data_IF_045864675866
#
_entry.id   IF_045864675866
#
_cell.length_a   1.000
_cell.length_b   1.000
_cell.length_c   1.000
_cell.angle_alpha   90.00
_cell.angle_beta   90.00
_cell.angle_gamma   90.00
#
_symmetry.space_group_name_H-M   'P 1'
#
loop_
_entity.id
_entity.type
_entity.pdbx_description
1 polymer ?
#
# COMPACT_ATOMS: atom_id res chain seq x y z
N UNK A 1 13.12 16.41 12.27
CA UNK A 1 13.75 15.32 12.58
C UNK A 1 13.55 13.84 11.75
N UNK A 2 13.64 13.67 11.92
CA UNK A 2 14.02 11.13 11.44
C UNK A 2 13.11 10.60 12.76
N UNK A 3 11.91 10.45 12.21
CA UNK A 3 10.58 9.43 12.53
C UNK A 3 11.28 8.01 12.35
N UNK A 4 11.01 7.33 13.32
CA UNK A 4 11.66 5.58 14.04
C UNK A 4 10.53 4.79 12.95
N UNK A 5 10.26 4.20 12.14
CA UNK A 5 8.89 3.39 11.97
C UNK A 5 9.75 1.77 12.21
N UNK A 6 8.42 1.15 12.53
CA UNK A 6 8.84 -0.54 13.06
C UNK A 6 8.18 -0.96 11.94
N UNK A 7 8.49 -2.01 10.72
CA UNK A 7 7.89 -2.27 9.64
C UNK A 7 8.42 -4.04 9.84
N UNK A 8 7.43 -4.55 9.58
CA UNK A 8 7.38 -5.74 9.39
C UNK A 8 6.56 -6.52 7.84
N UNK A 9 6.88 -7.41 7.44
CA UNK A 9 6.48 -8.22 6.48
C UNK A 9 6.13 -9.60 6.68
N UNK A 10 5.64 -10.50 6.61
CA UNK A 10 4.89 -11.46 6.41
C UNK A 10 4.21 -12.37 5.52
N UNK A 11 4.80 -13.01 4.95
CA UNK A 11 3.94 -13.48 3.47
C UNK A 11 3.94 -14.97 3.29
N UNK A 12 2.98 -15.67 3.19
CA UNK A 12 2.54 -17.06 3.46
C UNK A 12 2.29 -17.96 1.93
N UNK A 13 3.41 -18.91 2.30
CA UNK A 13 3.40 -19.69 0.52
C UNK A 13 1.99 -20.87 0.98
N UNK A 14 0.74 -20.31 -0.30
CA UNK A 14 -0.23 -21.16 -0.30
C UNK A 14 -0.26 -21.28 -1.53
N UNK A 15 -1.40 -22.40 -1.83
CA UNK A 15 -1.59 -23.13 -3.27
C UNK A 15 -2.27 -21.99 -4.18
N UNK A 16 -3.31 -21.18 -3.69
CA UNK A 16 -4.32 -21.42 -4.10
C UNK A 16 -5.01 -19.63 -4.33
N UNK A 17 -4.67 -18.91 -3.21
CA UNK A 17 -4.86 -17.13 -3.14
C UNK A 17 -4.37 -16.79 -4.45
N UNK A 18 -5.36 -15.79 -5.21
CA UNK A 18 -4.81 -14.95 -5.94
C UNK A 18 -5.31 -13.51 -5.24
N UNK A 19 -4.36 -12.04 -5.68
CA UNK A 19 -5.04 -10.55 -5.68
C UNK A 19 -6.44 -10.56 -5.76
N UNK A 20 -7.08 -10.98 -6.23
CA UNK A 20 -8.59 -10.22 -6.07
C UNK A 20 -9.22 -11.34 -5.07
N UNK A 21 -8.81 -12.30 -3.81
CA UNK A 21 -8.94 -12.51 -3.15
C UNK A 21 -8.39 -11.92 -1.88
N UNK A 22 -7.29 -11.51 -1.69
CA UNK A 22 -6.63 -10.61 -0.71
C UNK A 22 -8.08 -10.54 0.40
N UNK A 23 -9.57 -9.52 0.12
CA UNK A 23 -10.29 -8.95 0.80
C UNK A 23 -10.85 -10.23 1.90
N UNK A 24 -11.16 -11.62 1.26
CA UNK A 24 -11.12 -12.60 1.67
C UNK A 24 -10.20 -13.27 2.21
N UNK A 25 -9.36 -13.06 2.24
CA UNK A 25 -8.08 -13.61 2.90
C UNK A 25 -8.06 -12.81 4.06
N UNK A 26 -7.71 -11.28 3.90
CA UNK A 26 -8.27 -10.28 5.00
C UNK A 26 -9.40 -11.16 6.12
N UNK A 27 -10.62 -11.32 5.57
CA UNK A 27 -11.56 -11.45 6.17
C UNK A 27 -11.15 -12.81 7.25
N UNK A 28 -10.99 -14.32 6.51
CA UNK A 28 -10.11 -15.22 7.33
C UNK A 28 -9.33 -14.91 8.61
N UNK A 29 -8.17 -14.21 8.05
CA UNK A 29 -7.32 -14.24 9.27
C UNK A 29 -7.57 -13.23 10.05
N UNK A 30 -8.66 -12.13 10.10
CA UNK A 30 -9.64 -11.90 11.33
C UNK A 30 -10.50 -12.25 11.54
N UNK A 31 -10.97 -13.37 11.39
CA UNK A 31 -11.85 -14.56 12.13
C UNK A 31 -11.10 -15.32 13.07
N UNK A 32 -9.77 -15.59 12.24
CA UNK A 32 -8.58 -16.79 12.90
C UNK A 32 -8.06 -15.77 14.14
N UNK A 33 -7.63 -14.95 13.88
CA UNK A 33 -7.38 -13.87 15.63
C UNK A 33 -8.33 -13.73 16.21
N UNK A 34 -9.17 -13.55 15.96
CA UNK A 34 -10.59 -12.93 16.98
C UNK A 34 -11.13 -11.40 16.27
N UNK A 35 -12.17 -11.09 16.40
CA UNK A 35 -12.88 -9.85 15.85
C UNK A 35 -12.57 -9.17 17.00
N UNK A 36 -12.40 -9.32 18.35
CA UNK A 36 -12.01 -8.38 19.31
C UNK A 36 -10.41 -7.54 18.71
N UNK A 37 -9.90 -7.71 18.20
CA UNK A 37 -8.29 -7.28 17.41
C UNK A 37 -8.82 -6.35 16.45
N UNK A 38 -9.68 -5.46 16.66
CA UNK A 38 -10.05 -4.61 15.43
C UNK A 38 -8.86 -4.18 14.61
N UNK A 39 -7.31 -4.02 15.43
CA UNK A 39 -6.28 -3.57 14.24
C UNK A 39 -6.61 -4.62 13.11
N UNK A 40 -6.49 -6.14 13.22
CA UNK A 40 -6.29 -6.71 11.84
C UNK A 40 -7.89 -6.46 10.86
N UNK A 41 -9.20 -6.02 11.36
CA UNK A 41 -10.44 -5.77 10.48
C UNK A 41 -10.90 -4.42 10.31
N UNK A 42 -10.70 -3.26 11.28
CA UNK A 42 -10.89 -1.92 11.24
C UNK A 42 -12.06 -1.49 11.29
N UNK A 43 -13.19 -2.53 12.05
CA UNK A 43 -14.27 -2.22 13.12
C UNK A 43 -14.63 -2.55 13.65
N UNK A 44 -15.16 -1.97 14.93
CA UNK A 44 -15.70 -1.38 16.09
C UNK A 44 -17.01 -2.64 16.32
N UNK A 45 -17.06 -3.31 17.87
CA UNK A 45 -17.87 -3.93 18.44
C UNK A 45 -18.58 -3.92 18.07
N UNK A 46 -19.46 -2.79 17.60
CA UNK A 46 -21.14 -2.68 17.22
C UNK A 46 -21.20 -2.92 15.26
N UNK A 47 -19.79 -2.99 15.07
CA UNK A 47 -19.78 -3.29 13.65
C UNK A 47 -19.56 -1.94 12.70
N UNK A 48 -19.76 -0.97 13.66
CA UNK A 48 -19.14 0.35 12.78
C UNK A 48 -18.12 0.52 12.07
N UNK A 49 -17.32 1.28 10.91
CA UNK A 49 -16.43 1.42 10.72
C UNK A 49 -14.81 2.43 11.70
N UNK A 50 -14.20 2.16 11.97
CA UNK A 50 -12.83 2.52 12.49
C UNK A 50 -12.51 3.89 11.69
N UNK A 51 -12.24 5.06 11.92
CA UNK A 51 -11.76 6.01 10.74
C UNK A 51 -9.95 6.23 11.18
N UNK A 52 -9.26 5.36 10.81
CA UNK A 52 -8.23 5.52 10.67
C UNK A 52 -6.76 4.86 9.86
N UNK A 53 -6.12 5.39 9.67
CA UNK A 53 -4.78 4.73 8.95
C UNK A 53 -4.74 3.51 9.24
N UNK A 54 -4.86 2.46 8.35
CA UNK A 54 -4.41 0.58 8.88
C UNK A 54 -2.98 0.37 8.97
N UNK A 55 -2.76 0.18 10.53
CA UNK A 55 -1.56 -0.18 10.60
C UNK A 55 -0.86 -1.87 10.20
N UNK A 56 -2.21 -3.25 9.48
CA UNK A 56 -1.87 -3.96 9.15
C UNK A 56 -2.50 -4.15 7.94
N UNK A 57 -1.94 -3.72 6.44
CA UNK A 57 -2.40 -4.30 5.27
C UNK A 57 -2.28 -5.51 4.76
N UNK A 58 -3.28 -6.13 4.23
CA UNK A 58 -2.97 -7.42 3.60
C UNK A 58 -2.89 -7.36 2.04
N UNK A 59 -1.88 -7.49 1.64
CA UNK A 59 -1.46 -8.03 0.31
C UNK A 59 -1.18 -8.89 -0.61
N UNK A 60 -0.95 -9.28 -2.01
CA UNK A 60 -0.06 -10.05 -2.62
C UNK A 60 1.16 -9.27 -2.91
N UNK A 61 2.26 -10.56 -2.52
CA UNK A 61 3.77 -10.35 -2.35
C UNK A 61 4.32 -10.83 -3.22
N UNK A 62 6.04 -10.98 -3.90
CA UNK A 62 6.14 -11.46 -4.90
C UNK A 62 6.03 -13.26 -5.06
N UNK A 63 5.79 -13.61 -5.86
CA UNK A 63 5.81 -15.07 -6.33
C UNK A 63 4.36 -15.48 -5.60
N UNK A 64 3.62 -14.97 -6.04
CA UNK A 64 1.76 -14.96 -5.28
C UNK A 64 1.73 -15.37 -4.02
N UNK A 65 2.20 -14.79 -3.10
CA UNK A 65 2.36 -14.94 -1.61
C UNK A 65 1.55 -13.90 -0.94
N UNK A 66 0.83 -14.39 -0.39
CA UNK A 66 -0.37 -13.54 0.67
C UNK A 66 0.05 -13.05 1.59
N UNK A 67 -0.21 -11.97 1.79
CA UNK A 67 0.82 -11.72 3.54
C UNK A 67 0.06 -10.45 4.15
N UNK A 68 0.80 -9.68 5.06
CA UNK A 68 0.90 -8.55 5.86
C UNK A 68 2.20 -8.01 5.96
N UNK A 69 1.61 -6.54 5.80
CA UNK A 69 2.28 -5.91 6.02
C UNK A 69 1.75 -4.78 7.47
N UNK A 70 2.64 -5.21 8.31
CA UNK A 70 2.54 -4.45 9.63
C UNK A 70 3.41 -3.13 9.96
N UNK A 71 2.71 -2.18 10.40
CA UNK A 71 3.32 -0.96 10.99
C UNK A 71 3.31 -0.84 12.50
N UNK A 72 4.54 0.15 13.00
CA UNK A 72 4.12 0.31 14.32
C UNK A 72 3.43 -0.42 15.44
N UNK A 73 2.74 -0.28 15.82
CA UNK A 73 1.34 -1.40 16.92
C UNK A 73 0.89 -2.37 16.15
N UNK A 74 1.04 -2.30 14.71
CA UNK A 74 0.45 -3.39 13.72
C UNK A 74 2.08 -4.35 14.22
N UNK A 75 3.05 -4.20 14.30
CA UNK A 75 4.50 -5.35 14.51
C UNK A 75 3.77 -5.77 15.84
N UNK A 76 3.93 -4.93 17.11
CA UNK A 76 3.25 -5.62 18.53
C UNK A 76 2.19 -6.90 18.04
N UNK A 77 0.87 -6.07 17.64
CA UNK A 77 -0.20 -6.67 17.17
C UNK A 77 0.10 -7.95 16.24
N UNK A 78 0.35 -8.27 15.57
CA UNK A 78 0.75 -9.57 14.66
C UNK A 78 1.30 -10.39 15.43
N UNK A 79 1.72 -10.66 16.79
CA UNK A 79 1.48 -12.11 17.67
C UNK A 79 0.03 -12.54 18.07
N UNK A 80 -0.80 -12.15 17.67
CA UNK A 80 -2.27 -12.34 17.93
C UNK A 80 -2.42 -13.37 16.87
N UNK A 81 -1.62 -13.33 15.92
CA UNK A 81 -1.92 -14.52 14.69
C UNK A 81 -0.99 -15.52 15.27
N UNK A 82 0.47 -15.43 15.07
CA UNK A 82 1.37 -16.56 15.30
C UNK A 82 1.11 -17.14 17.19
N UNK A 83 0.16 -16.96 17.82
CA UNK A 83 -0.06 -17.53 18.91
C UNK A 83 -1.21 -18.16 18.38
N UNK A 84 -1.83 -18.63 17.02
CA UNK A 84 -3.16 -19.81 16.97
C UNK A 84 -2.20 -20.84 17.25
N UNK A 85 -2.97 -21.65 17.41
CA UNK A 85 -1.93 -23.24 18.09
C UNK A 85 -2.16 -23.83 16.56
N UNK A 86 -3.44 -23.55 15.87
CA UNK A 86 -3.52 -23.74 13.94
C UNK A 86 -3.52 -23.00 13.60
N UNK A 87 -2.63 -22.67 12.12
CA UNK A 87 -2.52 -21.66 10.78
C UNK A 87 -3.40 -22.43 10.03
N UNK A 88 -4.25 -23.27 9.90
CA UNK A 88 -5.16 -23.06 9.01
C UNK A 88 -6.18 -21.86 9.33
N UNK A 89 -6.94 -21.61 8.10
CA UNK A 89 -8.07 -20.28 8.11
C UNK A 89 -9.05 -20.83 7.14
N UNK A 90 -10.02 -20.19 7.66
CA UNK A 90 -11.36 -20.60 6.47
C UNK A 90 -11.30 -20.00 5.16
N UNK A 91 -11.27 -20.05 4.04
CA UNK A 91 -11.01 -19.37 3.18
C UNK A 91 -12.02 -19.81 2.24
N UNK A 92 -13.84 -19.09 1.62
CA UNK A 92 -14.34 -19.23 0.57
C UNK A 92 -15.23 -21.02 1.66
N UNK A 93 -14.93 -20.60 2.52
CA UNK A 93 -16.27 -22.46 3.10
C UNK A 93 -15.00 -23.28 3.74
N UNK A 94 -13.85 -23.19 2.86
CA UNK A 94 -12.52 -24.36 2.75
C UNK A 94 -11.13 -24.06 3.60
N UNK A 95 -10.92 -25.26 4.86
CA UNK A 95 -9.35 -24.86 5.57
C UNK A 95 -8.42 -24.57 4.31
N UNK A 96 -7.47 -23.40 4.57
CA UNK A 96 -6.17 -23.16 4.07
C UNK A 96 -5.30 -23.46 5.08
N UNK A 97 -4.15 -24.08 4.69
CA UNK A 97 -3.05 -24.16 5.82
C UNK A 97 -2.05 -22.63 5.48
N UNK A 98 -1.69 -21.98 6.27
CA UNK A 98 -0.97 -21.28 6.24
C UNK A 98 0.35 -21.52 6.56
N UNK A 99 1.37 -21.62 5.79
CA UNK A 99 3.28 -21.64 5.93
C UNK A 99 3.82 -20.62 5.62
N UNK A 100 4.41 -19.68 6.67
CA UNK A 100 5.47 -18.62 6.15
C UNK A 100 6.71 -18.92 5.72
N UNK A 101 5.81 -18.39 3.68
CA UNK A 101 7.21 -18.35 3.27
C UNK A 101 8.48 -16.96 3.34
N UNK A 102 7.83 -16.26 3.46
CA UNK A 102 8.98 -14.67 4.04
C UNK A 102 8.90 -13.81 5.19
N UNK A 103 9.58 -13.69 6.36
CA UNK A 103 9.36 -13.27 7.57
C UNK A 103 10.39 -12.39 7.63
N UNK A 104 10.41 -10.65 7.88
CA UNK A 104 11.71 -9.52 7.38
C UNK A 104 10.65 -8.55 8.47
N UNK A 105 11.40 -8.54 9.52
CA UNK A 105 11.67 -7.21 10.52
C UNK A 105 12.50 -6.10 9.91
N UNK A 106 11.87 -4.94 9.61
CA UNK A 106 13.36 -3.85 9.50
C UNK A 106 12.57 -2.87 10.39
N UNK A 107 13.36 -1.88 10.25
CA UNK A 107 13.16 -0.36 11.31
C UNK A 107 13.42 0.87 9.71
N UNK A 108 12.56 1.70 9.72
CA UNK A 108 12.78 2.90 8.59
C UNK A 108 12.84 3.95 9.34
N UNK A 109 13.87 4.95 8.98
CA UNK A 109 13.49 6.52 9.45
C UNK A 109 12.89 7.29 8.33
N UNK A 110 11.87 7.81 8.68
CA UNK A 110 10.91 8.15 7.87
C UNK A 110 11.15 9.92 7.82
N UNK A 111 11.52 10.66 6.95
CA UNK A 111 11.79 12.07 7.15
C UNK A 111 11.47 12.63 5.83
N UNK A 112 11.62 14.02 5.76
CA UNK A 112 11.23 14.69 4.67
C UNK A 112 12.70 15.22 4.06
N UNK A 113 12.91 15.26 2.80
CA UNK A 113 14.84 15.50 2.19
C UNK A 113 14.64 16.49 1.19
N UNK A 114 15.79 17.05 1.26
CA UNK A 114 15.81 18.44 0.20
C UNK A 114 15.82 17.73 -1.26
N UNK A 115 15.82 16.60 -1.58
CA UNK A 115 15.50 16.17 -3.30
C UNK A 115 14.53 15.27 -3.24
N UNK A 116 13.49 15.83 -4.01
CA UNK A 116 12.58 15.18 -4.49
C UNK A 116 12.79 13.51 -5.40
N UNK A 117 12.28 12.28 -4.90
CA UNK A 117 12.53 11.23 -4.95
C UNK A 117 10.93 10.46 -5.68
N UNK A 118 11.54 9.33 -7.24
CA UNK A 118 10.53 8.89 -8.08
C UNK A 118 9.97 8.21 -7.23
N UNK A 119 8.48 7.63 -7.09
CA UNK A 119 7.48 6.70 -6.86
C UNK A 119 6.72 6.42 -8.13
N UNK A 120 5.94 4.91 -7.53
CA UNK A 120 4.93 4.72 -8.50
C UNK A 120 3.90 4.19 -7.61
N UNK A 121 2.69 4.66 -7.33
CA UNK A 121 1.59 3.84 -7.15
C UNK A 121 0.71 2.97 -7.75
N UNK A 122 0.09 1.76 -7.57
CA UNK A 122 -0.87 1.09 -8.20
C UNK A 122 -2.24 0.63 -7.38
N UNK A 123 -3.26 0.80 -8.12
CA UNK A 123 -4.31 0.45 -8.23
C UNK A 123 -5.02 1.32 -6.75
N UNK A 124 -4.80 2.44 -7.13
CA UNK A 124 -5.05 4.02 -6.23
C UNK A 124 -6.62 4.04 -5.83
N UNK A 125 -7.38 3.90 -5.06
CA UNK A 125 -8.84 4.45 -4.77
C UNK A 125 -8.12 5.52 -4.22
N UNK A 126 -8.03 6.85 -5.18
CA UNK A 126 -8.11 8.46 -4.89
C UNK A 126 -8.97 8.75 -4.13
N UNK A 127 -10.42 8.43 -5.10
CA UNK A 127 -11.37 9.42 -4.81
C UNK A 127 -12.73 8.93 -3.80
N UNK A 128 -13.24 9.69 -2.99
CA UNK A 128 -14.37 9.24 -2.67
C UNK A 128 -15.79 9.75 -3.61
N UNK A 129 -16.86 9.62 -2.80
CA UNK A 129 -17.85 9.88 -3.61
C UNK A 129 -17.90 11.46 -4.44
N UNK A 130 -17.78 11.90 -3.27
CA UNK A 130 -18.00 13.13 -3.79
C UNK A 130 -17.19 13.80 -4.86
N UNK A 131 -15.60 13.47 -4.46
CA UNK A 131 -14.52 13.73 -4.74
C UNK A 131 -14.31 12.84 -6.55
N UNK A 132 -14.99 12.02 -6.80
CA UNK A 132 -15.61 11.08 -8.12
C UNK A 132 -16.19 12.17 -8.96
N UNK A 133 -17.47 12.50 -8.27
CA UNK A 133 -18.41 13.52 -8.66
C UNK A 133 -17.92 14.58 -9.10
N UNK A 134 -16.76 15.66 -8.45
CA UNK A 134 -16.19 16.70 -9.11
C UNK A 134 -15.31 16.59 -10.21
N UNK A 135 -14.36 15.34 -10.25
CA UNK A 135 -13.40 14.46 -11.17
C UNK A 135 -13.92 14.57 -12.39
N UNK A 136 -15.17 13.73 -12.85
CA UNK A 136 -15.47 13.13 -14.03
C UNK A 136 -16.09 14.98 -15.05
N UNK A 137 -17.13 15.60 -13.68
CA UNK A 137 -17.44 17.06 -14.39
C UNK A 137 -16.05 17.97 -14.57
N UNK A 138 -15.11 17.70 -13.97
CA UNK A 138 -13.78 19.15 -13.85
C UNK A 138 -13.18 18.40 -16.04
N UNK A 139 -13.42 19.16 -16.69
CA UNK A 139 -12.87 19.37 -17.98
C UNK A 139 -11.37 19.31 -18.17
N UNK A 140 -10.75 20.18 -17.64
CA UNK A 140 -9.26 20.57 -17.50
C UNK A 140 -8.55 19.72 -16.94
N UNK A 141 -7.53 18.53 -17.90
CA UNK A 141 -6.60 17.45 -17.16
C UNK A 141 -5.54 18.81 -16.46
N UNK A 142 -5.05 19.42 -16.35
CA UNK A 142 -4.26 20.20 -15.08
C UNK A 142 -5.14 20.22 -14.01
N UNK A 143 -6.51 20.69 -14.06
CA UNK A 143 -7.21 20.52 -12.89
C UNK A 143 -7.76 19.29 -12.02
N UNK A 144 -7.63 17.94 -12.71
CA UNK A 144 -7.75 16.49 -12.64
C UNK A 144 -6.60 16.26 -12.43
N UNK A 145 -5.04 16.30 -12.30
CA UNK A 145 -4.12 16.44 -11.73
C UNK A 145 -3.96 17.29 -11.10
N UNK A 146 -3.77 18.23 -10.63
CA UNK A 146 -3.98 19.01 -9.11
C UNK A 146 -4.87 18.71 -8.04
N UNK A 147 -6.01 18.37 -8.61
CA UNK A 147 -7.30 17.36 -7.48
C UNK A 147 -6.47 16.01 -7.36
N UNK A 148 -5.84 15.17 -8.09
CA UNK A 148 -5.33 14.31 -7.28
C UNK A 148 -3.70 14.28 -6.43
N UNK A 149 -3.19 15.28 -7.21
CA UNK A 149 -1.90 15.55 -6.33
C UNK A 149 -2.32 16.15 -4.84
N UNK A 150 -3.08 16.92 -4.40
CA UNK A 150 -3.82 17.03 -3.65
C UNK A 150 -4.58 16.36 -2.39
N UNK A 151 -4.99 15.30 -3.17
CA UNK A 151 -5.71 13.42 -2.72
C UNK A 151 -4.19 12.69 -2.52
N UNK A 152 -3.54 12.53 -3.02
CA UNK A 152 -2.15 12.81 -3.01
C UNK A 152 -1.26 12.90 -1.85
N UNK A 153 -1.11 14.04 -1.57
CA UNK A 153 -0.33 14.60 -0.44
C UNK A 153 -1.59 14.41 1.00
N UNK A 154 -2.82 14.61 0.59
CA UNK A 154 -3.80 14.09 1.89
C UNK A 154 -3.54 12.60 2.26
N UNK A 155 -3.96 11.58 1.74
CA UNK A 155 -3.40 10.65 1.98
C UNK A 155 -1.86 9.68 2.25
N UNK A 156 -1.30 10.47 1.88
CA UNK A 156 0.52 10.76 2.72
C UNK A 156 0.16 11.31 4.38
N UNK A 157 -0.07 12.49 4.33
CA UNK A 157 -0.38 12.82 5.79
C UNK A 157 -1.11 11.85 6.80
N UNK A 158 -2.01 11.05 5.97
CA UNK A 158 -2.71 9.97 6.96
C UNK A 158 -2.03 8.75 6.95
N UNK A 159 -1.17 8.44 6.69
CA UNK A 159 -0.38 7.62 7.06
C UNK A 159 0.72 8.18 7.87
N UNK A 160 1.48 9.29 7.80
CA UNK A 160 2.25 9.76 8.73
C UNK A 160 1.57 9.89 10.17
N UNK A 161 0.46 10.42 9.61
CA UNK A 161 -0.47 10.52 11.40
C UNK A 161 -0.70 9.30 12.24
N UNK A 162 -1.08 8.22 10.85
CA UNK A 162 -1.02 7.13 11.26
C UNK A 162 -0.06 5.98 11.82
N UNK A 163 0.96 6.30 11.23
CA UNK A 163 2.50 5.77 12.15
C UNK A 163 3.01 7.05 13.28
N UNK A 164 2.45 7.63 13.71
CA UNK A 164 2.49 9.02 14.54
C UNK A 164 3.72 9.78 14.32
N UNK A 165 3.96 9.88 13.21
CA UNK A 165 5.02 10.67 12.75
C UNK A 165 4.19 12.24 12.14
N UNK A 166 4.96 13.05 13.16
CA UNK A 166 4.49 14.14 13.00
C UNK A 166 5.27 15.16 12.36
N UNK A 167 4.85 15.92 10.93
CA UNK A 167 5.58 16.43 9.75
C UNK A 167 6.19 17.85 10.62
N UNK A 168 7.12 18.12 10.86
CA UNK A 168 8.04 19.49 11.10
C UNK A 168 7.65 20.46 9.67
N UNK A 169 8.16 19.68 8.86
CA UNK A 169 8.36 20.44 7.64
C UNK A 169 7.54 20.06 6.44
N UNK A 170 7.19 20.62 5.30
CA UNK A 170 6.39 20.67 4.15
C UNK A 170 6.89 19.41 3.46
N UNK A 171 6.10 18.39 2.22
CA UNK A 171 6.70 17.82 1.45
C UNK A 171 5.71 18.31 0.64
N UNK A 172 6.43 18.14 -0.66
CA UNK A 172 5.76 18.44 -1.58
C UNK A 172 5.47 17.22 -2.65
N UNK A 173 4.23 16.84 -3.64
CA UNK A 173 4.20 15.86 -3.88
C UNK A 173 3.46 16.50 -6.00
N UNK A 174 4.47 15.75 -6.72
CA UNK A 174 3.94 15.99 -7.91
C UNK A 174 3.67 15.02 -8.80
N UNK A 175 2.19 14.83 -9.33
CA UNK A 175 2.46 13.38 -10.42
C UNK A 175 2.96 13.59 -11.58
N UNK A 176 3.51 12.53 -12.15
CA UNK A 176 4.61 12.68 -13.45
C UNK A 176 3.91 11.98 -14.20
N UNK A 177 2.77 11.27 -14.05
CA UNK A 177 1.83 10.45 -14.80
C UNK A 177 1.02 9.65 -14.18
N UNK A 178 0.28 9.69 -15.31
CA UNK A 178 -1.06 8.33 -15.25
C UNK A 178 -1.14 6.95 -16.16
N UNK A 179 -0.46 6.30 -15.57
CA UNK A 179 -0.02 5.45 -16.27
C UNK A 179 -1.28 4.01 -16.91
N UNK A 180 -2.47 4.12 -15.59
CA UNK A 180 -3.80 3.47 -15.86
C UNK A 180 -4.84 4.00 -15.17
N UNK A 181 -5.76 4.39 -15.98
CA UNK A 181 -7.33 4.61 -15.39
C UNK A 181 -8.17 3.89 -15.38
N UNK A 182 -8.88 3.03 -14.25
CA UNK A 182 -9.46 2.02 -14.28
C UNK A 182 -10.36 1.79 -13.12
N UNK A 183 -11.43 1.05 -13.86
CA UNK A 183 -12.17 0.69 -12.67
C UNK A 183 -12.41 -0.70 -12.11
N UNK A 184 -12.21 -1.02 -10.54
CA UNK A 184 -12.18 -1.69 -10.20
C UNK A 184 -13.38 -2.20 -9.25
N UNK A 185 -13.63 -3.02 -8.12
CA UNK A 185 -14.50 -3.66 -7.44
C UNK A 185 -13.79 -3.55 -6.47
N UNK A 186 -14.59 -2.16 -5.46
CA UNK A 186 -13.97 -2.66 -4.24
C UNK A 186 -15.48 -2.49 -3.12
N UNK A 187 -15.35 -3.65 -2.33
CA UNK A 187 -16.91 -3.83 -1.79
C UNK A 187 -17.84 -4.07 -2.65
N UNK A 188 -17.95 -4.82 -3.78
CA UNK A 188 -19.01 -5.29 -4.43
C UNK A 188 -18.73 -3.83 -5.39
N UNK A 189 -18.72 -2.90 -5.36
CA UNK A 189 -19.31 -1.43 -5.76
C UNK A 189 -17.51 -1.28 -7.08
N UNK A 190 -18.44 -0.83 -8.18
CA UNK A 190 -17.12 -0.47 -9.10
C UNK A 190 -16.60 0.95 -8.60
N UNK A 191 -15.59 1.54 -8.92
CA UNK A 191 -14.64 2.21 -8.40
C UNK A 191 -14.00 2.72 -9.26
N UNK A 192 -13.59 4.16 -9.59
CA UNK A 192 -12.34 4.65 -10.14
C UNK A 192 -11.08 4.44 -9.32
N UNK A 193 -9.94 3.96 -10.04
CA UNK A 193 -8.70 3.88 -9.75
C UNK A 193 -7.48 3.86 -10.93
N UNK A 194 -6.22 4.38 -9.66
CA UNK A 194 -5.42 4.98 -10.77
C UNK A 194 -4.03 4.32 -11.02
N UNK A 195 -3.32 3.67 -11.45
CA UNK A 195 -1.93 3.93 -11.90
C UNK A 195 -1.27 5.03 -11.83
N UNK A 196 -0.13 5.57 -11.24
CA UNK A 196 0.21 7.10 -10.80
C UNK A 196 1.63 6.68 -10.97
N UNK A 197 2.27 7.91 -11.48
CA UNK A 197 3.81 7.88 -11.10
C UNK A 197 4.02 9.46 -10.66
N UNK A 198 4.85 9.60 -9.26
CA UNK A 198 4.92 10.41 -8.73
C UNK A 198 5.97 11.13 -8.11
N UNK A 199 6.78 12.16 -8.07
CA UNK A 199 7.44 12.49 -7.04
C UNK A 199 7.34 13.23 -5.76
N UNK A 200 8.22 12.51 -4.82
CA UNK A 200 7.95 13.28 -3.42
C UNK A 200 9.30 13.60 -2.59
N UNK A 201 9.27 14.73 -2.06
CA UNK A 201 10.70 14.75 -1.03
C UNK A 201 10.03 13.78 0.28
N UNK A 202 9.17 13.30 0.79
CA UNK A 202 8.68 12.88 2.14
C UNK A 202 9.38 11.27 1.93
N UNK A 203 10.13 10.84 2.16
CA UNK A 203 10.95 9.10 2.10
C UNK A 203 9.48 8.01 2.79
N UNK A 204 9.19 7.32 1.38
CA UNK A 204 8.15 6.22 1.73
C UNK A 204 8.67 4.97 1.41
N UNK A 205 9.18 4.18 2.22
CA UNK A 205 8.98 2.77 2.16
C UNK A 205 8.30 2.31 0.89
N UNK A 206 9.08 0.82 1.20
CA UNK A 206 8.27 0.16 -0.38
C UNK A 206 7.05 -0.19 0.12
N UNK A 207 6.37 -0.38 -0.61
CA UNK A 207 4.64 -1.10 -0.22
C UNK A 207 3.73 -0.46 0.96
N UNK A 208 4.10 0.37 1.21
CA UNK A 208 3.13 1.04 1.83
C UNK A 208 1.64 1.22 1.36
N UNK A 209 0.59 1.45 1.63
CA UNK A 209 -0.66 1.38 1.70
C UNK A 209 -0.85 2.95 1.50
N UNK A 210 -1.74 3.24 0.01
CA UNK A 210 -2.61 4.72 0.33
C UNK A 210 -3.59 4.91 -0.17
N UNK A 211 -4.36 5.72 -0.13
CA UNK A 211 -6.00 6.39 -0.09
C UNK A 211 -7.07 5.05 0.32
N UNK A 212 -8.24 4.75 -0.18
CA UNK A 212 -8.99 3.96 -0.26
C UNK A 212 -8.73 2.29 -0.31
N UNK A 213 -9.12 1.77 0.57
CA UNK A 213 -8.64 0.51 0.62
C UNK A 213 -7.03 -0.12 0.94
N UNK A 214 -6.40 0.70 1.21
CA UNK A 214 -5.35 0.41 1.69
C UNK A 214 -4.84 -0.63 2.62
N UNK A 215 -5.75 -1.45 3.54
CA UNK A 215 -5.85 -2.46 4.14
C UNK A 215 -6.43 -3.61 3.22
N UNK A 216 -6.34 -3.64 1.93
CA UNK A 216 -6.62 -4.56 1.12
C UNK A 216 -6.10 -4.36 -0.02
N UNK A 217 -4.86 -4.12 -0.12
CA UNK A 217 -3.68 -3.94 -1.32
C UNK A 217 -3.67 -3.42 -2.06
N UNK A 218 -4.96 -2.34 -2.12
CA UNK A 218 -4.66 -1.25 -3.13
C UNK A 218 -3.99 0.12 -2.65
N UNK A 219 -3.70 0.67 -3.37
CA UNK A 219 -2.30 1.95 -3.52
C UNK A 219 -1.45 1.79 -2.50
N UNK A 220 -1.14 0.52 -3.37
CA UNK A 220 0.20 -0.03 -3.12
C UNK A 220 1.69 0.94 -3.36
N UNK A 221 2.12 1.86 -2.74
CA UNK A 221 3.56 2.64 -3.34
C UNK A 221 4.38 1.85 -3.21
N UNK A 222 5.24 1.68 -4.18
CA UNK A 222 6.95 1.09 -4.97
C UNK A 222 7.86 2.41 -4.94
N UNK A 223 9.09 2.02 -4.59
CA UNK A 223 9.94 3.60 -5.36
C UNK A 223 10.00 2.87 -7.21
N UNK A 224 10.50 4.06 -7.72
CA UNK A 224 10.07 4.10 -9.22
C UNK A 224 11.54 4.86 -10.06
N UNK A 225 12.55 4.10 -9.11
CA UNK A 225 13.76 4.35 -9.89
C UNK A 225 14.20 4.09 -11.41
N UNK A 226 14.11 4.74 -12.24
CA UNK A 226 14.78 4.38 -13.75
C UNK A 226 15.89 3.83 -13.59
N UNK A 227 15.92 2.55 -14.14
CA UNK A 227 17.08 1.88 -14.47
C UNK A 227 17.62 2.60 -15.04
N UNK A 228 19.29 3.34 -15.02
CA UNK A 228 19.81 4.06 -16.01
C UNK A 228 19.97 3.05 -17.44
N UNK A 229 19.67 3.89 -18.59
CA UNK A 229 20.14 3.01 -19.53
C UNK A 229 21.41 2.58 -19.63
N UNK A 230 21.45 1.36 -19.63
CA UNK A 230 22.72 0.68 -20.46
C UNK A 230 23.48 1.76 -21.86
N UNK A 231 24.56 2.21 -22.03
CA UNK A 231 24.69 2.97 -23.00
C UNK A 231 25.28 1.86 -23.70
N UNK A 232 24.67 1.10 -24.84
CA UNK A 232 25.20 0.25 -26.03
C UNK A 232 25.66 1.29 -26.96
N UNK A 233 26.97 2.12 -26.06
CA UNK A 233 28.30 2.89 -27.58
C UNK A 233 29.10 1.47 -27.43
N UNK A 234 29.29 0.87 -28.59
CA UNK A 234 30.25 -0.27 -28.90
C UNK A 234 31.05 0.87 -29.25
N UNK A 235 32.39 1.35 -28.77
CA UNK A 235 32.88 2.23 -29.33
C UNK A 235 33.70 0.67 -30.28
N UNK A 236 33.78 0.85 -31.47
CA UNK A 236 34.85 0.33 -32.40
C UNK A 236 35.69 0.75 -32.39
N UNK A 237 36.74 0.22 -31.89
CA UNK A 237 38.35 0.86 -32.00
C UNK A 237 39.10 0.18 -33.33
N UNK A 238 38.98 1.38 -34.50
CA UNK A 238 39.72 0.73 -35.56
C UNK A 238 41.00 0.69 -35.34
N UNK A 239 41.41 -0.39 -35.69
CA UNK A 239 43.22 -0.66 -36.17
C UNK A 239 43.91 0.19 -37.07
N UNK A 240 44.46 0.39 -36.75
CA UNK A 240 45.39 1.32 -37.83
C UNK A 240 46.73 1.12 -37.33
N UNK A 241 47.65 0.22 -38.14
CA UNK A 241 48.95 -0.30 -38.69
C UNK A 241 49.90 0.09 -37.60
#
# INVERSE_FOLDING_TARGET
MSHPLRYLTVSFSVPTIYKKEIPAFRGAIAEKVGLEHDIFHNHDSDGSFIYRYPLIQYKMFRQQQPGLLCLQDGVDNVYHLFAKRSWEIMLHGEPVSLRIAQLKMEQYQLTVRDRLTPYRIGNWQALNQANYHKYINTESLTERIAMLERLLASHLLWFAKGVGWQLEKRFDVSITGITQQQSLKFKKVPVMSFDVTFKSNMFIPAQIGIGKGASRGLGTVMPNYQRPESNNNSIVIEETE
#
